data_IF_381478484761
#
_entry.id   IF_381478484761
#
_cell.length_a   1.000
_cell.length_b   1.000
_cell.length_c   1.000
_cell.angle_alpha   90.00
_cell.angle_beta   90.00
_cell.angle_gamma   90.00
#
_symmetry.space_group_name_H-M   'P 1'
#
loop_
_entity.id
_entity.type
_entity.pdbx_description
1 polymer ?
#
# COMPACT_ATOMS: atom_id res chain seq x y z
N UNK A 1 7.10 48.44 -10.77
CA UNK A 1 5.57 47.70 -11.57
C UNK A 1 5.00 48.78 -12.29
N UNK A 2 4.32 48.39 -13.58
CA UNK A 2 3.17 49.12 -13.64
C UNK A 2 2.22 48.39 -13.30
N UNK A 3 0.88 49.07 -12.88
CA UNK A 3 -0.40 48.60 -12.40
C UNK A 3 -0.95 47.63 -13.48
N UNK A 4 -0.72 46.89 -14.13
CA UNK A 4 -0.82 45.51 -15.29
C UNK A 4 -0.03 44.63 -14.52
N UNK A 5 1.66 44.96 -14.56
CA UNK A 5 2.22 43.51 -13.79
C UNK A 5 1.89 43.08 -12.29
N UNK A 6 1.17 44.30 -11.52
CA UNK A 6 1.12 43.86 -10.04
C UNK A 6 -0.22 43.23 -10.25
N UNK A 7 -1.36 43.48 -10.90
CA UNK A 7 -2.38 43.08 -11.40
C UNK A 7 -1.66 41.43 -11.81
N UNK A 8 -1.32 40.99 -12.83
CA UNK A 8 -0.73 40.04 -13.13
C UNK A 8 0.19 38.76 -12.29
N UNK A 9 0.79 39.43 -11.42
CA UNK A 9 1.48 38.70 -10.46
C UNK A 9 0.84 38.23 -9.29
N UNK A 10 -0.17 38.87 -8.61
CA UNK A 10 -1.60 38.59 -8.17
C UNK A 10 -2.33 37.80 -8.52
N UNK A 11 -2.59 37.48 -10.03
CA UNK A 11 -3.10 36.89 -10.74
C UNK A 11 -2.31 35.16 -10.12
N UNK A 12 -1.23 35.01 -10.35
CA UNK A 12 0.07 34.22 -10.05
C UNK A 12 -0.03 33.43 -9.15
N UNK A 13 0.04 34.50 -7.89
CA UNK A 13 0.39 33.98 -6.42
C UNK A 13 -1.40 33.79 -6.21
N UNK A 14 -2.69 34.03 -6.41
CA UNK A 14 -3.26 33.50 -6.51
C UNK A 14 -3.81 31.98 -7.18
N UNK A 15 -3.32 32.28 -8.28
CA UNK A 15 -3.26 30.39 -8.91
C UNK A 15 -2.33 29.76 -8.07
N UNK A 16 -1.28 30.20 -7.73
CA UNK A 16 -0.54 29.11 -6.95
C UNK A 16 -0.64 29.15 -5.63
N UNK A 17 -1.71 29.62 -5.09
CA UNK A 17 -2.59 28.97 -3.74
C UNK A 17 -2.95 27.60 -3.99
N UNK A 18 -3.93 27.85 -5.22
CA UNK A 18 -5.37 27.10 -5.39
C UNK A 18 -4.79 25.98 -6.67
N UNK A 19 -3.28 25.97 -6.06
CA UNK A 19 -2.83 25.30 -7.58
C UNK A 19 -2.89 23.61 -6.90
N UNK A 20 -3.11 23.17 -5.87
CA UNK A 20 -3.33 21.68 -5.63
C UNK A 20 -4.23 21.12 -5.78
N UNK A 21 -5.52 21.96 -6.27
CA UNK A 21 -7.01 21.73 -6.72
C UNK A 21 -6.94 21.84 -8.18
N UNK A 22 -6.40 22.91 -8.64
CA UNK A 22 -5.82 22.46 -10.27
C UNK A 22 -5.07 21.91 -10.62
N UNK A 23 -4.25 20.89 -9.76
CA UNK A 23 -2.91 20.29 -10.59
C UNK A 23 -2.01 21.33 -11.13
N UNK A 24 -1.84 22.06 -10.97
CA UNK A 24 -1.45 23.30 -11.69
C UNK A 24 0.10 23.33 -11.34
N UNK A 25 1.07 23.00 -12.36
CA UNK A 25 2.63 23.32 -11.96
C UNK A 25 3.04 25.16 -12.46
N UNK A 26 3.93 25.27 -11.92
CA UNK A 26 4.46 26.84 -11.51
C UNK A 26 4.56 26.99 -13.15
N UNK A 27 5.37 26.17 -13.96
CA UNK A 27 5.33 26.44 -15.69
C UNK A 27 3.91 27.09 -16.07
N UNK A 28 2.75 25.98 -15.87
CA UNK A 28 1.78 26.18 -16.10
C UNK A 28 0.74 27.31 -16.09
N UNK A 29 1.25 28.01 -14.67
CA UNK A 29 1.20 28.93 -14.04
C UNK A 29 1.82 30.68 -14.83
N UNK A 30 2.74 30.14 -14.64
CA UNK A 30 3.60 31.31 -15.75
C UNK A 30 3.05 31.66 -17.44
N UNK A 31 3.02 30.44 -17.94
CA UNK A 31 1.92 30.17 -19.16
C UNK A 31 0.69 30.87 -19.49
N UNK A 32 -0.01 31.04 -18.07
CA UNK A 32 -1.20 31.40 -17.74
C UNK A 32 -1.41 32.70 -17.18
N UNK A 33 -0.32 33.21 -16.69
CA UNK A 33 -0.61 34.74 -16.30
C UNK A 33 0.73 35.41 -17.34
N UNK A 34 1.63 35.02 -17.36
CA UNK A 34 3.01 35.48 -18.53
C UNK A 34 3.73 36.04 -17.71
N UNK A 35 3.68 35.30 -16.12
CA UNK A 35 4.66 35.89 -15.23
C UNK A 35 6.34 34.98 -15.27
N UNK A 36 7.22 35.60 -15.35
CA UNK A 36 7.92 34.38 -14.87
C UNK A 36 8.37 33.46 -13.88
N UNK A 37 8.47 32.52 -14.06
CA UNK A 37 9.02 31.67 -12.76
C UNK A 37 9.47 31.79 -11.57
N UNK A 38 10.71 32.42 -11.64
CA UNK A 38 11.64 33.24 -10.77
C UNK A 38 10.63 34.53 -10.62
N UNK A 39 9.97 35.53 -10.94
CA UNK A 39 9.36 36.59 -10.54
C UNK A 39 8.12 35.83 -9.57
N UNK A 40 7.27 34.92 -9.92
CA UNK A 40 6.48 34.58 -8.96
C UNK A 40 7.18 33.67 -7.50
N UNK A 41 8.30 32.99 -7.73
CA UNK A 41 8.99 32.33 -6.73
C UNK A 41 9.65 33.42 -5.80
N UNK A 42 9.82 34.53 -5.86
CA UNK A 42 10.69 35.88 -5.48
C UNK A 42 9.56 36.36 -4.90
N UNK A 43 8.08 36.29 -5.28
CA UNK A 43 7.12 37.25 -4.70
C UNK A 43 6.41 36.21 -3.27
N UNK A 44 6.57 34.89 -4.16
CA UNK A 44 5.80 33.59 -3.03
C UNK A 44 6.70 33.91 -1.48
N UNK A 45 8.05 34.01 -1.73
CA UNK A 45 8.77 34.27 -0.85
C UNK A 45 8.40 35.79 -0.17
N UNK A 46 8.56 36.69 -0.62
CA UNK A 46 8.02 37.91 -0.14
C UNK A 46 7.20 37.73 0.92
N UNK A 47 5.60 37.17 0.32
CA UNK A 47 4.89 36.75 1.08
C UNK A 47 4.64 36.01 2.15
N UNK A 48 5.87 34.57 2.12
CA UNK A 48 5.83 34.20 3.11
C UNK A 48 5.39 32.59 3.02
N UNK A 49 4.61 32.63 1.54
CA UNK A 49 4.06 31.24 1.42
C UNK A 49 5.33 29.71 0.89
N UNK A 50 6.50 30.18 0.86
CA UNK A 50 7.33 29.31 -0.08
C UNK A 50 8.65 29.44 0.74
N UNK A 51 9.65 28.85 0.83
CA UNK A 51 10.99 28.85 1.81
C UNK A 51 11.76 29.43 0.79
N UNK A 52 12.75 30.32 1.45
CA UNK A 52 14.12 30.92 0.79
C UNK A 52 14.53 30.06 0.03
N UNK A 53 14.67 28.43 0.34
CA UNK A 53 15.65 27.67 -0.14
C UNK A 53 14.85 26.95 -1.51
N UNK A 54 15.74 27.31 -2.07
CA UNK A 54 15.20 27.20 -3.71
C UNK A 54 15.37 25.49 -4.21
N UNK A 55 15.84 24.65 -3.98
CA UNK A 55 16.22 23.27 -3.84
C UNK A 55 14.42 22.70 -2.78
N UNK A 56 14.49 23.18 -1.80
CA UNK A 56 13.50 22.85 -1.33
C UNK A 56 11.85 23.37 -2.02
N UNK A 57 12.24 24.23 -2.64
CA UNK A 57 10.81 24.67 -3.78
C UNK A 57 10.69 24.01 -4.81
N UNK A 58 11.68 23.79 -5.29
CA UNK A 58 11.69 22.44 -6.36
C UNK A 58 11.40 21.17 -5.77
N UNK A 59 12.26 20.76 -4.83
CA UNK A 59 11.37 19.01 -4.62
C UNK A 59 9.94 19.39 -4.13
N UNK A 60 9.90 20.56 -3.65
CA UNK A 60 8.40 20.13 -2.78
C UNK A 60 7.41 20.20 -4.12
N UNK A 61 7.64 21.07 -5.68
CA UNK A 61 6.77 21.26 -6.77
C UNK A 61 6.98 19.71 -7.70
N UNK A 62 8.14 19.04 -7.25
CA UNK A 62 8.33 18.04 -7.87
C UNK A 62 7.31 16.81 -7.14
N UNK A 63 7.34 17.24 -5.76
CA UNK A 63 6.35 16.31 -5.26
C UNK A 63 4.81 16.69 -4.98
N UNK A 64 4.42 17.99 -5.71
CA UNK A 64 2.79 17.90 -5.83
C UNK A 64 3.10 17.25 -7.05
N UNK A 65 3.77 17.33 -8.71
CA UNK A 65 3.51 16.72 -10.01
C UNK A 65 4.10 15.36 -9.66
N UNK A 66 4.45 15.17 -8.38
CA UNK A 66 4.96 13.45 -8.42
C UNK A 66 4.68 12.10 -9.62
N UNK A 67 3.03 12.15 -9.30
CA UNK A 67 2.26 11.17 -10.44
C UNK A 67 2.52 11.38 -11.41
N UNK A 68 2.47 12.54 -12.00
CA UNK A 68 2.45 13.32 -13.51
C UNK A 68 3.75 12.35 -14.03
N UNK A 69 4.65 12.73 -13.04
CA UNK A 69 6.10 12.94 -13.44
C UNK A 69 6.48 11.06 -13.13
N UNK A 70 6.12 10.31 -12.36
CA UNK A 70 5.95 8.72 -12.18
C UNK A 70 6.89 8.80 -11.30
N UNK A 71 7.42 9.97 -10.34
CA UNK A 71 8.94 9.92 -9.29
C UNK A 71 8.34 9.60 -8.25
N UNK A 72 9.27 8.81 -7.55
CA UNK A 72 9.11 8.60 -6.24
C UNK A 72 9.59 9.80 -4.98
N UNK A 73 9.41 9.60 -4.09
CA UNK A 73 10.01 10.67 -2.65
C UNK A 73 11.83 10.72 -2.58
N UNK A 74 11.78 9.17 -2.98
CA UNK A 74 13.56 8.63 -2.53
C UNK A 74 13.99 9.39 -3.65
N UNK A 75 13.44 9.33 -5.24
CA UNK A 75 14.22 10.02 -6.33
C UNK A 75 13.90 12.03 -6.34
N UNK A 76 12.89 12.18 -6.01
CA UNK A 76 12.63 13.77 -5.63
C UNK A 76 13.87 14.27 -4.68
N UNK A 77 14.43 13.59 -3.42
CA UNK A 77 14.99 13.79 -2.44
C UNK A 77 16.38 13.86 -3.01
N UNK A 78 16.81 12.47 -3.56
CA UNK A 78 17.96 12.59 -4.24
C UNK A 78 18.91 13.37 -5.34
N UNK A 79 17.39 14.24 -6.24
CA UNK A 79 17.68 14.62 -7.33
C UNK A 79 17.70 16.05 -6.59
N UNK A 80 17.15 16.36 -6.02
CA UNK A 80 17.42 17.81 -5.27
C UNK A 80 18.39 17.98 -4.06
N UNK A 81 19.08 17.00 -3.46
CA UNK A 81 20.44 16.55 -2.71
C UNK A 81 19.40 17.69 -0.70
N UNK A 82 18.61 17.19 -1.44
CA UNK A 82 17.66 17.56 -0.05
C UNK A 82 17.61 16.19 0.79
N UNK A 83 17.00 16.41 2.46
CA UNK A 83 16.34 15.11 3.51
C UNK A 83 15.27 14.94 3.20
N UNK A 84 14.93 13.54 3.40
CA UNK A 84 13.19 13.36 3.30
C UNK A 84 12.78 14.28 4.58
N UNK A 85 13.27 14.27 5.66
CA UNK A 85 12.83 14.81 6.85
C UNK A 85 12.45 16.22 6.61
N UNK A 86 13.43 16.61 6.11
CA UNK A 86 13.14 18.39 5.64
C UNK A 86 12.01 18.44 4.66
N UNK A 87 12.17 17.85 3.59
CA UNK A 87 11.09 17.61 2.40
C UNK A 87 9.63 17.39 3.31
N UNK A 88 9.57 16.20 4.42
CA UNK A 88 8.18 16.13 4.75
C UNK A 88 7.68 17.40 5.84
N UNK A 89 8.99 17.61 6.25
CA UNK A 89 8.18 18.96 7.17
C UNK A 89 8.13 20.62 6.15
N UNK A 90 8.55 20.68 5.21
CA UNK A 90 7.64 21.67 4.36
C UNK A 90 6.77 21.09 3.76
N UNK A 91 6.16 20.22 3.20
CA UNK A 91 5.08 19.53 2.57
C UNK A 91 4.05 20.16 3.81
N UNK A 92 4.37 19.36 5.32
CA UNK A 92 3.49 19.78 5.85
C UNK A 92 2.78 21.32 6.17
N UNK A 93 4.17 21.86 6.46
CA UNK A 93 3.91 23.37 6.88
C UNK A 93 3.08 24.20 5.50
N UNK A 94 2.98 23.61 4.60
CA UNK A 94 2.34 23.92 3.19
C UNK A 94 1.20 23.19 3.06
N UNK A 95 0.79 22.35 4.21
CA UNK A 95 -0.49 21.51 4.50
C UNK A 95 -1.03 20.77 2.96
N UNK A 96 0.54 20.33 2.64
CA UNK A 96 0.07 19.43 1.15
C UNK A 96 0.47 17.93 2.13
N UNK A 97 -0.73 17.25 2.42
CA UNK A 97 -0.94 16.00 3.01
C UNK A 97 0.48 15.02 2.46
N UNK A 98 0.88 14.39 3.33
CA UNK A 98 2.41 13.83 3.37
C UNK A 98 1.77 11.91 3.23
N UNK A 99 0.74 11.86 2.96
CA UNK A 99 -0.05 10.40 3.40
C UNK A 99 1.01 9.33 2.61
N UNK A 100 1.34 8.49 3.30
CA UNK A 100 2.51 7.54 3.35
C UNK A 100 2.23 6.49 1.91
N UNK A 101 2.34 6.90 1.02
CA UNK A 101 1.94 6.39 -0.02
C UNK A 101 3.47 5.84 -0.36
N UNK A 102 3.59 4.29 -0.14
CA UNK A 102 4.42 3.54 -0.66
C UNK A 102 4.50 3.30 -1.98
N UNK A 103 5.28 2.67 -2.83
CA UNK A 103 5.14 2.91 -4.30
C UNK A 103 3.55 2.55 -4.69
N UNK A 104 3.24 3.83 -5.41
CA UNK A 104 1.83 3.78 -6.02
C UNK A 104 2.14 2.66 -7.38
N UNK A 105 1.01 1.94 -7.03
CA UNK A 105 0.53 0.69 -7.70
C UNK A 105 -0.54 1.32 -8.39
N UNK A 106 -0.53 1.01 -10.01
CA UNK A 106 -1.80 0.93 -10.94
C UNK A 106 -2.49 -0.13 -10.61
N UNK A 107 -3.66 0.78 -11.35
CA UNK A 107 -4.47 -0.64 -11.35
C UNK A 107 -3.80 -1.64 -12.52
N UNK A 108 -3.41 -1.16 -13.16
CA UNK A 108 -2.52 -2.39 -14.23
C UNK A 108 -1.50 -3.29 -13.15
N UNK A 109 -1.24 -2.63 -12.77
CA UNK A 109 -0.09 -3.74 -11.63
C UNK A 109 -0.90 -4.44 -10.90
N UNK A 110 -2.40 -4.01 -10.63
CA UNK A 110 -2.85 -4.94 -9.49
C UNK A 110 -3.44 -6.03 -10.56
N UNK A 111 -3.67 -5.86 -12.23
CA UNK A 111 -4.32 -6.38 -12.58
C UNK A 111 -2.94 -8.15 -13.10
N UNK A 112 -1.44 -7.35 -13.50
CA UNK A 112 -0.07 -8.07 -13.49
C UNK A 112 0.10 -9.33 -12.23
N UNK A 113 -0.14 -8.34 -10.87
CA UNK A 113 0.11 -9.14 -9.27
C UNK A 113 -1.61 -10.48 -9.52
N UNK A 114 -2.58 -9.99 -9.93
CA UNK A 114 -3.54 -11.18 -10.01
C UNK A 114 -3.18 -12.23 -10.82
N UNK A 115 -2.94 -11.94 -12.25
CA UNK A 115 -2.38 -12.81 -13.50
C UNK A 115 -1.23 -14.02 -12.91
N UNK A 116 -0.14 -12.60 -12.13
CA UNK A 116 0.92 -13.93 -11.82
C UNK A 116 0.81 -14.62 -10.39
N UNK A 117 -0.03 -14.13 -9.97
CA UNK A 117 -1.07 -14.67 -8.13
C UNK A 117 -1.59 -16.26 -8.87
N UNK A 118 -2.01 -15.97 -9.95
CA UNK A 118 -3.13 -17.03 -10.95
C UNK A 118 -2.01 -18.12 -11.60
N UNK A 119 -0.91 -17.49 -11.99
CA UNK A 119 -0.09 -18.66 -12.73
C UNK A 119 1.26 -19.23 -11.73
N UNK A 120 1.10 -18.84 -10.58
CA UNK A 120 2.18 -18.86 -9.37
C UNK A 120 2.53 -20.08 -9.73
N UNK A 121 2.02 -21.13 -9.56
CA UNK A 121 2.07 -22.77 -9.42
C UNK A 121 2.68 -23.14 -10.66
N UNK A 122 2.50 -22.49 -11.91
CA UNK A 122 3.41 -23.20 -12.90
C UNK A 122 4.56 -22.64 -13.38
N UNK A 123 4.47 -21.60 -12.79
CA UNK A 123 5.91 -20.78 -12.83
C UNK A 123 6.80 -20.77 -11.73
N UNK A 124 6.37 -21.91 -10.77
CA UNK A 124 7.00 -21.77 -9.44
C UNK A 124 7.02 -20.46 -8.58
N UNK A 125 6.87 -19.33 -8.65
CA UNK A 125 6.52 -18.28 -8.19
C UNK A 125 5.67 -18.30 -6.58
N UNK A 126 6.78 -17.84 -5.63
CA UNK A 126 6.60 -16.94 -4.19
C UNK A 126 5.12 -16.54 -4.37
N UNK A 127 4.43 -16.04 -3.58
CA UNK A 127 3.45 -15.03 -3.27
C UNK A 127 4.44 -13.76 -3.12
N UNK A 128 5.83 -13.61 -2.18
CA UNK A 128 6.20 -13.15 -1.90
C UNK A 128 7.35 -12.30 -3.42
N UNK A 129 7.19 -13.07 -4.49
CA UNK A 129 7.98 -12.43 -5.47
C UNK A 129 7.32 -12.07 -6.40
N UNK A 130 5.69 -12.12 -6.21
CA UNK A 130 4.64 -11.46 -7.18
C UNK A 130 4.81 -9.91 -6.70
N UNK A 131 4.60 -9.80 -4.86
CA UNK A 131 4.55 -8.79 -4.56
C UNK A 131 5.72 -7.88 -4.97
N UNK A 132 6.78 -8.81 -4.81
CA UNK A 132 8.07 -7.61 -4.82
C UNK A 132 8.02 -7.05 -6.56
N UNK A 133 7.75 -7.97 -7.14
CA UNK A 133 7.56 -7.90 -8.87
C UNK A 133 6.85 -6.86 -9.33
N UNK A 134 5.67 -7.05 -8.82
CA UNK A 134 4.43 -5.54 -8.93
C UNK A 134 4.23 -4.75 -8.09
N UNK A 135 5.15 -4.99 -6.68
CA UNK A 135 4.83 -3.33 -5.81
C UNK A 135 3.32 -3.55 -5.18
N UNK A 136 2.54 -4.21 -5.38
CA UNK A 136 1.42 -4.43 -5.49
C UNK A 136 1.55 -4.56 -3.62
N UNK A 137 1.16 -3.81 -2.59
CA UNK A 137 0.49 -4.28 -1.11
C UNK A 137 -0.27 -5.68 -0.81
N UNK A 138 0.45 -6.82 0.02
CA UNK A 138 -0.05 -7.57 0.37
C UNK A 138 -1.55 -7.99 0.52
N UNK A 139 -2.09 -6.89 1.25
CA UNK A 139 -3.97 -6.60 1.42
C UNK A 139 -4.62 -6.39 0.07
N UNK A 140 -3.69 -5.48 -1.18
CA UNK A 140 -4.29 -5.22 -1.95
C UNK A 140 -4.97 -6.16 -2.62
N UNK A 141 -3.31 -6.72 -3.33
CA UNK A 141 -3.77 -8.34 -4.03
C UNK A 141 -4.70 -9.25 -3.44
N UNK A 142 -4.77 -9.33 -1.89
CA UNK A 142 -5.72 -10.56 -1.67
C UNK A 142 -6.58 -9.58 -1.34
N UNK A 143 -7.19 -8.65 -1.36
CA UNK A 143 -8.70 -7.84 -1.32
C UNK A 143 -9.24 -7.87 -2.87
N UNK A 144 -8.73 -7.84 -3.91
CA UNK A 144 -8.87 -8.11 -5.53
C UNK A 144 -9.15 -9.39 -5.63
N UNK A 145 -8.25 -10.46 -4.89
CA UNK A 145 -8.84 -11.87 -5.48
C UNK A 145 -10.23 -12.19 -4.86
N UNK A 146 -9.86 -11.77 -3.55
CA UNK A 146 -11.27 -12.15 -2.90
C UNK A 146 -12.31 -11.35 -3.87
N UNK A 147 -12.70 -10.17 -4.33
CA UNK A 147 -13.33 -9.22 -5.43
C UNK A 147 -14.00 -10.41 -6.56
N UNK A 148 -12.97 -10.41 -6.71
CA UNK A 148 -12.80 -12.15 -8.06
C UNK A 148 -13.14 -13.48 -7.89
N UNK A 149 -13.43 -13.98 -6.53
CA UNK A 149 -13.99 -14.55 -5.61
C UNK A 149 -13.17 -16.20 -6.34
N UNK A 150 -11.68 -15.47 -6.57
CA UNK A 150 -10.88 -16.22 -6.59
C UNK A 150 -10.53 -17.19 -4.95
N UNK A 151 -10.65 -18.20 -4.58
CA UNK A 151 -10.61 -18.53 -3.42
C UNK A 151 -9.18 -18.68 -3.35
N UNK A 152 -8.70 -17.98 -1.81
CA UNK A 152 -7.43 -18.48 -1.33
C UNK A 152 -7.31 -19.63 -0.46
N UNK A 153 -7.54 -20.45 -1.56
CA UNK A 153 -7.53 -21.94 -1.10
C UNK A 153 -6.53 -22.66 -1.59
N UNK A 154 -5.31 -22.57 -1.00
CA UNK A 154 -4.84 -23.93 -0.54
C UNK A 154 -5.69 -24.70 0.10
N UNK A 155 -6.68 -24.93 -0.48
CA UNK A 155 -7.71 -26.42 0.46
C UNK A 155 -6.50 -27.54 1.29
N UNK A 156 -6.42 -27.00 2.68
CA UNK A 156 -5.54 -27.70 2.89
C UNK A 156 -7.30 -28.98 3.46
N UNK A 157 -8.26 -28.54 2.85
CA UNK A 157 -9.49 -29.65 3.16
C UNK A 157 -9.02 -31.05 2.94
N UNK A 158 -8.16 -31.35 2.26
CA UNK A 158 -7.82 -32.49 1.68
C UNK A 158 -7.31 -33.39 3.25
N UNK A 159 -6.17 -32.45 3.70
CA UNK A 159 -5.54 -32.69 5.00
C UNK A 159 -6.24 -32.20 6.38
N UNK A 160 -7.44 -31.78 6.46
CA UNK A 160 -8.21 -31.70 7.02
C UNK A 160 -8.93 -32.45 7.63
N UNK A 161 -9.81 -32.75 6.10
CA UNK A 161 -10.46 -34.33 5.93
C UNK A 161 -9.54 -35.64 6.33
N UNK A 162 -8.44 -35.64 5.94
CA UNK A 162 -8.16 -36.90 6.56
C UNK A 162 -7.93 -37.09 7.98
N UNK A 163 -7.69 -35.51 8.45
CA UNK A 163 -7.13 -35.86 10.05
C UNK A 163 -8.50 -36.29 10.58
N UNK A 164 -9.86 -35.13 9.98
CA UNK A 164 -11.31 -35.69 10.93
C UNK A 164 -11.12 -37.48 11.05
N UNK A 165 -10.72 -37.71 9.74
CA UNK A 165 -10.75 -39.28 9.56
C UNK A 165 -10.01 -40.21 10.53
N UNK A 166 -8.99 -40.04 10.43
CA UNK A 166 -8.19 -40.21 11.43
C UNK A 166 -8.36 -40.08 12.60
N UNK A 167 -8.96 -38.90 13.26
CA UNK A 167 -9.40 -38.57 14.12
C UNK A 167 -10.73 -39.35 14.82
N UNK A 168 -11.80 -39.60 13.80
CA UNK A 168 -12.76 -40.50 14.21
C UNK A 168 -12.30 -42.44 14.58
N UNK A 169 -11.55 -42.51 13.41
CA UNK A 169 -10.96 -44.08 13.64
C UNK A 169 -10.31 -44.13 14.70
N UNK A 170 -9.59 -43.35 15.34
CA UNK A 170 -8.36 -43.39 16.48
C UNK A 170 -8.31 -44.63 17.56
N UNK A 171 -9.75 -44.86 17.78
CA UNK A 171 -9.81 -45.64 18.66
C UNK A 171 -9.75 -47.39 18.03
N UNK A 172 -9.88 -47.24 16.76
CA UNK A 172 -9.69 -48.81 16.69
C UNK A 172 -8.19 -48.69 15.82
N UNK A 173 -7.54 -47.61 15.35
CA UNK A 173 -6.01 -47.35 14.68
C UNK A 173 -5.29 -47.03 16.09
N UNK A 174 -5.98 -47.19 16.73
CA UNK A 174 -4.49 -46.85 18.27
C UNK A 174 -3.84 -45.34 17.87
N UNK A 175 -4.16 -44.44 16.97
CA UNK A 175 -3.12 -43.35 16.26
C UNK A 175 -3.77 -42.43 17.67
N UNK A 176 -2.59 -42.06 18.02
CA UNK A 176 -2.37 -40.19 18.71
C UNK A 176 -2.49 -38.90 18.08
N UNK A 177 -3.07 -38.17 18.88
CA UNK A 177 -3.77 -36.87 17.80
C UNK A 177 -2.43 -36.43 17.92
N UNK A 178 -1.40 -36.44 18.46
CA UNK A 178 -0.15 -35.89 17.94
C UNK A 178 0.61 -36.54 16.59
N UNK A 179 0.61 -37.89 16.25
CA UNK A 179 0.59 -38.37 14.81
C UNK A 179 -0.10 -38.12 13.56
N UNK A 180 -1.33 -37.76 14.01
CA UNK A 180 -2.23 -36.76 13.13
C UNK A 180 -1.51 -35.79 12.63
N UNK A 181 -1.35 -35.02 13.38
CA UNK A 181 -1.23 -33.80 13.40
C UNK A 181 0.32 -33.56 12.56
N UNK A 182 1.41 -34.35 12.64
CA UNK A 182 2.59 -34.38 12.36
C UNK A 182 2.09 -35.29 11.00
N UNK A 183 1.39 -36.25 10.78
CA UNK A 183 0.87 -36.61 8.98
C UNK A 183 0.02 -36.07 8.28
N UNK A 184 -0.97 -35.06 8.87
CA UNK A 184 -1.47 -33.84 7.68
C UNK A 184 -1.12 -32.49 7.98
N UNK A 185 0.12 -31.94 8.98
CA UNK A 185 0.99 -31.21 8.85
C UNK A 185 -0.21 -29.69 9.45
N UNK A 186 -1.29 -30.44 9.49
CA UNK A 186 -2.36 -29.43 9.80
C UNK A 186 -2.10 -28.83 11.57
N UNK A 187 -2.44 -27.26 11.64
CA UNK A 187 -2.06 -27.48 13.28
C UNK A 187 -3.39 -27.62 14.24
N UNK A 188 -2.87 -27.72 15.55
CA UNK A 188 -3.97 -28.31 16.37
C UNK A 188 -5.45 -27.68 16.43
N UNK A 189 -4.91 -26.70 16.50
CA UNK A 189 -5.62 -24.94 16.41
C UNK A 189 -7.06 -25.51 15.41
N UNK A 190 -6.57 -25.87 14.16
CA UNK A 190 -7.31 -26.07 13.05
C UNK A 190 -7.69 -27.57 13.18
N UNK A 191 -7.47 -28.20 13.51
CA UNK A 191 -7.91 -29.90 13.86
C UNK A 191 -8.98 -30.10 14.98
N UNK A 192 -8.85 -29.31 16.26
CA UNK A 192 -10.24 -28.83 16.92
C UNK A 192 -11.24 -27.98 16.61
N UNK A 193 -10.95 -26.93 16.03
CA UNK A 193 -11.97 -26.10 15.16
C UNK A 193 -12.67 -26.61 14.49
N UNK A 194 -12.82 -27.65 13.47
CA UNK A 194 -12.96 -28.35 12.72
C UNK A 194 -13.40 -29.64 13.19
N UNK A 195 -13.31 -30.74 14.01
CA UNK A 195 -13.76 -31.29 15.25
C UNK A 195 -15.29 -30.71 15.67
N UNK A 196 -15.45 -29.71 16.46
CA UNK A 196 -16.21 -29.15 17.12
C UNK A 196 -17.45 -28.53 16.01
N UNK A 197 -16.50 -28.05 14.25
CA UNK A 197 -17.95 -27.56 13.64
C UNK A 197 -18.42 -28.46 12.93
N UNK A 198 -17.97 -30.04 13.23
CA UNK A 198 -18.78 -31.11 12.83
C UNK A 198 -18.85 -31.49 13.35
N UNK A 199 -19.12 -31.48 14.96
CA UNK A 199 -19.67 -32.41 15.85
C UNK A 199 -19.60 -33.02 16.25
N UNK A 200 -17.73 -33.73 15.86
CA UNK A 200 -17.44 -34.82 16.14
C UNK A 200 -17.05 -35.23 17.85
N UNK A 201 -17.46 -35.91 18.70
CA UNK A 201 -17.29 -35.68 20.26
C UNK A 201 -16.00 -35.51 20.56
N UNK A 202 -15.93 -34.40 21.40
CA UNK A 202 -14.00 -34.01 21.79
C UNK A 202 -14.44 -35.25 23.34
N UNK A 203 -13.17 -35.55 22.98
CA UNK A 203 -13.10 -36.53 24.65
C UNK A 203 -11.76 -35.51 25.92
N UNK A 204 -12.00 -34.95 25.86
CA UNK A 204 -11.74 -33.75 26.88
C UNK A 204 -11.93 -34.63 28.23
N UNK A 205 -10.45 -34.34 28.94
CA UNK A 205 -11.05 -34.81 30.50
C UNK A 205 -12.34 -34.42 31.07
N UNK A 206 -13.45 -35.07 31.41
CA UNK A 206 -14.41 -35.00 31.83
C UNK A 206 -13.91 -34.43 33.26
N UNK A 207 -14.06 -33.56 33.43
CA UNK A 207 -14.24 -32.98 34.63
C UNK A 207 -14.45 -33.53 35.93
N UNK A 208 -14.07 -34.59 36.53
CA UNK A 208 -14.85 -35.41 37.66
C UNK A 208 -15.31 -34.78 38.57
N UNK A 209 -16.61 -34.80 38.15
CA UNK A 209 -17.80 -34.25 39.66
C UNK A 209 -17.13 -34.74 40.66
N UNK A 210 -16.43 -33.90 41.61
CA UNK A 210 -15.88 -34.74 42.97
C UNK A 210 -17.65 -34.51 43.49
N UNK A 211 -17.89 -35.68 44.35
CA UNK A 211 -18.98 -35.98 44.74
C UNK A 211 -18.94 -35.75 46.15
#
# INVERSE_FOLDING_TARGET
>A
MSKKESNKLRKAVSMWVYRKDLELSNEEISQETGVAVDELEQELVRVGLISINKELNRAVDLYVNRYKLGLTMDEIVEKECISKSTLYAELKNRGIDCRSIGKTYTQKDVHEAVSLFLTREETGLHVKDVLEKTGVPHSVLYKELHRLDITLKESNDSAINLAIELYENRKQTGIKVIDILERTKISSQTLYREIKLRGVPYRGRSKKKVA
#
